data_IF_680889947766
#
_entry.id   IF_680889947766
#
_cell.length_a   1.000
_cell.length_b   1.000
_cell.length_c   1.000
_cell.angle_alpha   90.00
_cell.angle_beta   90.00
_cell.angle_gamma   90.00
#
_symmetry.space_group_name_H-M   'P 1'
#
loop_
_entity.id
_entity.type
_entity.pdbx_description
1 polymer ?
#
# COMPACT_ATOMS: atom_id res chain seq x y z
N UNK A 1 3.00 -10.13 -7.90
CA UNK A 1 3.20 -9.11 -6.64
C UNK A 1 2.29 -9.15 -5.80
N UNK A 2 0.98 -9.46 -6.44
CA UNK A 2 -0.21 -9.71 -4.95
C UNK A 2 -0.35 -10.18 -3.79
N UNK A 3 0.31 -11.70 -3.83
CA UNK A 3 0.76 -12.36 -2.89
C UNK A 3 2.06 -11.67 -1.89
N UNK A 4 3.08 -11.33 -2.82
CA UNK A 4 3.91 -10.09 -1.39
C UNK A 4 3.47 -9.00 -0.93
N UNK A 5 3.00 -8.28 -1.26
CA UNK A 5 2.31 -6.95 -0.99
C UNK A 5 0.88 -7.58 0.25
N UNK A 6 0.30 -8.59 -0.45
CA UNK A 6 -0.82 -9.20 1.00
C UNK A 6 0.04 -9.72 1.80
N UNK A 7 1.26 -10.07 1.74
CA UNK A 7 2.30 -10.46 3.16
C UNK A 7 2.48 -9.66 3.71
N UNK A 8 3.16 -8.61 3.24
CA UNK A 8 3.21 -6.78 4.09
C UNK A 8 2.33 -7.13 5.25
N UNK A 9 0.31 -7.30 5.34
CA UNK A 9 0.68 -7.02 6.42
C UNK A 9 0.79 -7.87 7.38
N UNK A 10 0.60 -9.36 7.41
CA UNK A 10 1.18 -9.87 8.37
C UNK A 10 2.47 -9.85 9.37
N UNK A 11 3.33 -9.11 8.02
CA UNK A 11 4.77 -8.97 8.26
C UNK A 11 4.65 -7.79 8.94
N UNK A 12 3.81 -6.53 9.23
CA UNK A 12 3.50 -5.82 9.50
C UNK A 12 3.02 -5.95 11.14
N UNK A 13 2.29 -6.76 11.47
CA UNK A 13 1.41 -7.31 12.86
C UNK A 13 2.60 -7.80 13.45
N UNK A 14 3.85 -8.96 12.57
CA UNK A 14 4.66 -9.41 14.16
C UNK A 14 5.54 -8.06 13.81
N UNK A 15 5.92 -7.19 13.48
CA UNK A 15 7.00 -6.08 13.44
C UNK A 15 6.89 -4.90 13.85
N UNK A 16 5.28 -4.87 13.48
CA UNK A 16 5.30 -3.25 14.41
C UNK A 16 5.07 -3.24 16.11
N UNK A 17 4.41 -4.43 16.39
CA UNK A 17 4.73 -4.41 17.97
C UNK A 17 6.48 -4.28 18.69
N UNK A 18 7.18 -4.47 17.92
CA UNK A 18 8.95 -4.57 18.42
C UNK A 18 9.23 -3.44 18.01
N UNK A 19 9.02 -2.66 16.88
CA UNK A 19 9.77 -1.78 16.27
C UNK A 19 9.22 -0.03 16.82
N UNK A 20 8.24 -0.56 16.58
CA UNK A 20 7.09 1.02 16.52
C UNK A 20 6.46 1.09 14.96
N UNK A 21 5.84 1.99 14.65
CA UNK A 21 5.22 2.64 13.65
C UNK A 21 6.40 3.44 12.73
N UNK A 22 6.91 4.35 13.37
CA UNK A 22 7.62 5.04 12.81
C UNK A 22 9.45 3.79 12.40
N UNK A 23 9.40 3.41 13.47
CA UNK A 23 10.90 2.34 13.41
C UNK A 23 11.00 1.41 12.27
N UNK A 24 9.48 0.47 12.39
CA UNK A 24 9.37 -0.24 11.42
C UNK A 24 9.39 0.86 9.84
N UNK A 25 8.56 1.70 9.58
CA UNK A 25 8.61 2.45 8.21
C UNK A 25 9.68 2.78 8.19
N UNK A 26 10.87 3.53 8.83
CA UNK A 26 12.21 4.17 8.58
C UNK A 26 12.53 2.64 8.29
N UNK A 27 13.29 1.94 9.16
CA UNK A 27 14.12 0.88 8.85
C UNK A 27 13.69 0.34 7.61
N UNK A 28 12.49 -0.32 6.83
CA UNK A 28 11.95 -0.59 5.92
C UNK A 28 12.53 0.57 4.64
N UNK A 29 12.47 1.53 4.63
CA UNK A 29 12.55 2.66 3.80
C UNK A 29 14.16 2.41 3.27
N UNK A 30 15.07 2.49 4.77
CA UNK A 30 16.72 2.70 4.42
C UNK A 30 16.62 1.12 4.01
N UNK A 31 16.29 0.00 4.41
CA UNK A 31 16.61 -1.52 3.54
C UNK A 31 15.96 -1.03 2.60
N UNK A 32 14.53 -0.92 1.89
CA UNK A 32 14.61 -0.42 0.46
C UNK A 32 15.64 0.60 -0.60
N UNK A 33 15.82 1.21 0.15
CA UNK A 33 17.16 2.54 -0.70
C UNK A 33 17.93 1.78 -0.35
N UNK A 34 19.00 1.20 0.60
CA UNK A 34 19.88 0.52 0.41
C UNK A 34 19.81 -0.43 -1.06
N UNK A 35 18.76 -1.35 -1.16
CA UNK A 35 18.49 -2.69 -2.24
C UNK A 35 18.83 -1.66 -3.52
N UNK A 36 18.01 -0.33 -3.51
CA UNK A 36 17.84 -0.03 -5.34
C UNK A 36 19.00 0.51 -5.54
N UNK A 37 19.44 1.16 -4.61
CA UNK A 37 20.72 1.84 -4.60
C UNK A 37 21.59 1.28 -5.35
N UNK A 38 21.97 -0.25 -4.62
CA UNK A 38 22.74 -1.01 -5.24
C UNK A 38 22.58 -1.80 -6.55
N UNK A 39 21.13 -1.74 -6.50
CA UNK A 39 20.72 -2.18 -8.02
C UNK A 39 21.12 -1.05 -9.24
N UNK A 40 21.14 -0.07 -8.41
CA UNK A 40 21.44 1.25 -9.83
C UNK A 40 23.13 1.24 -10.06
N UNK A 41 23.69 0.95 -8.92
CA UNK A 41 25.15 0.61 -8.72
C UNK A 41 25.55 0.09 -9.89
N UNK A 42 24.90 -1.38 -9.71
CA UNK A 42 25.26 -2.76 -10.75
C UNK A 42 24.71 -2.55 -12.14
N UNK A 43 23.15 -1.58 -12.45
CA UNK A 43 23.01 -1.60 -13.85
C UNK A 43 23.79 -0.06 -14.29
N UNK A 44 24.63 0.48 -13.82
CA UNK A 44 25.11 1.34 -13.82
C UNK A 44 23.71 2.97 -14.34
N UNK A 45 22.82 2.89 -13.69
CA UNK A 45 21.66 3.78 -13.36
C UNK A 45 22.06 5.59 -12.91
N UNK A 46 21.77 6.53 -13.27
CA UNK A 46 22.22 7.63 -12.84
C UNK A 46 21.01 8.10 -11.85
N UNK A 47 21.22 8.63 -10.89
CA UNK A 47 20.35 9.28 -9.63
C UNK A 47 19.80 10.67 -10.52
N UNK A 48 18.58 11.06 -10.11
CA UNK A 48 17.19 11.78 -10.72
C UNK A 48 18.41 13.60 -10.53
N UNK A 49 18.18 13.85 -11.55
CA UNK A 49 18.42 15.47 -11.03
C UNK A 49 18.34 16.24 -10.12
N UNK A 50 19.06 17.08 -9.08
CA UNK A 50 18.93 17.88 -7.89
C UNK A 50 17.21 18.76 -7.94
N UNK A 51 16.51 18.99 -9.14
CA UNK A 51 15.61 19.68 -9.76
C UNK A 51 14.22 18.61 -8.96
N UNK A 52 14.76 17.42 -9.08
CA UNK A 52 13.42 16.60 -9.56
C UNK A 52 13.29 15.96 -7.51
N UNK A 53 14.16 16.32 -6.95
CA UNK A 53 14.26 15.87 -5.49
C UNK A 53 12.94 16.51 -4.57
N UNK A 54 12.28 17.68 -4.83
CA UNK A 54 11.36 18.25 -3.92
C UNK A 54 9.88 17.25 -4.30
N UNK A 55 9.62 16.97 -5.78
CA UNK A 55 8.50 16.51 -6.86
C UNK A 55 8.48 14.80 -5.98
N UNK A 56 9.54 14.17 -6.27
CA UNK A 56 9.98 12.57 -5.70
C UNK A 56 9.69 12.39 -4.40
N UNK A 57 10.12 13.53 -3.20
CA UNK A 57 9.83 13.63 -2.11
C UNK A 57 8.21 13.91 -1.88
N UNK A 58 7.53 14.38 -2.30
CA UNK A 58 6.28 14.81 -1.86
C UNK A 58 5.55 13.11 -2.79
N UNK A 59 6.01 12.83 -3.56
CA UNK A 59 5.24 11.38 -3.82
C UNK A 59 6.31 10.22 -2.75
N UNK A 60 7.47 10.51 -2.05
CA UNK A 60 7.47 9.66 -1.07
C UNK A 60 6.55 9.77 -0.13
N UNK A 61 6.36 10.87 0.58
CA UNK A 61 5.20 11.48 1.37
C UNK A 61 3.50 10.52 1.37
N UNK A 62 3.26 10.51 0.00
CA UNK A 62 2.28 10.26 -0.27
C UNK A 62 2.32 8.79 -0.71
N UNK A 63 3.34 8.27 -1.14
CA UNK A 63 3.25 6.73 -1.41
C UNK A 63 4.00 5.87 -0.65
N UNK A 64 4.81 6.11 0.43
CA UNK A 64 5.35 5.57 0.94
C UNK A 64 5.57 5.84 2.77
N UNK A 65 5.75 7.31 2.99
CA UNK A 65 5.99 7.75 4.39
C UNK A 65 4.71 7.37 5.11
N UNK A 66 3.64 8.50 4.88
CA UNK A 66 2.38 8.32 5.37
C UNK A 66 1.69 7.07 5.35
N UNK A 67 1.41 6.44 4.09
CA UNK A 67 0.76 4.88 4.20
C UNK A 67 1.79 4.16 5.38
N UNK A 68 2.62 4.14 5.00
CA UNK A 68 3.63 2.76 6.00
C UNK A 68 3.19 3.02 7.59
N UNK A 69 3.75 4.57 7.98
CA UNK A 69 3.07 4.65 9.37
C UNK A 69 1.86 4.31 10.02
N UNK A 70 0.36 4.75 8.90
CA UNK A 70 -0.44 4.64 9.36
C UNK A 70 -0.70 3.05 9.46
N UNK A 71 -0.61 2.31 8.69
CA UNK A 71 -0.72 0.45 8.09
C UNK A 71 0.40 -0.02 9.98
N UNK A 72 1.06 0.39 9.88
CA UNK A 72 2.68 -0.11 10.85
C UNK A 72 1.10 -0.05 12.12
N UNK A 73 1.18 1.73 12.77
CA UNK A 73 0.00 2.10 13.57
C UNK A 73 -1.20 1.40 13.89
N UNK A 74 -1.89 1.14 12.48
CA UNK A 74 -3.22 -0.19 12.42
C UNK A 74 -2.80 -1.34 12.89
N UNK A 75 -1.67 -1.94 12.51
CA UNK A 75 -1.22 -3.28 12.55
C UNK A 75 -0.50 -3.72 13.90
N UNK A 76 -0.80 -2.52 15.14
CA UNK A 76 -0.86 -3.13 16.48
C UNK A 76 -2.14 -3.21 16.85
N UNK A 77 -3.06 -2.89 16.01
CA UNK A 77 -4.89 -3.07 16.89
C UNK A 77 -5.47 -3.96 15.60
N UNK A 78 -5.49 -3.93 14.32
CA UNK A 78 -6.10 -4.58 13.56
C UNK A 78 -5.72 -5.61 13.20
N UNK A 79 -6.03 -6.93 13.16
CA UNK A 79 -6.15 -8.33 12.14
C UNK A 79 -4.92 -7.99 10.81
N UNK A 80 -4.08 -8.34 10.75
CA UNK A 80 -3.52 -8.46 8.78
C UNK A 80 -4.46 -8.25 7.82
N UNK A 81 -5.55 -9.42 7.86
CA UNK A 81 -6.67 -9.62 6.50
C UNK A 81 -7.57 -8.22 6.67
N UNK A 82 -7.95 -7.50 7.70
CA UNK A 82 -8.93 -6.63 8.01
C UNK A 82 -8.35 -5.26 7.64
N UNK A 83 -6.83 -5.02 7.67
CA UNK A 83 -5.70 -3.95 6.70
C UNK A 83 -6.04 -4.05 5.28
N UNK A 84 -5.66 -5.42 5.09
CA UNK A 84 -5.18 -5.78 3.74
C UNK A 84 -6.71 -5.15 2.57
N UNK A 85 -7.90 -5.44 3.29
CA UNK A 85 -9.58 -5.21 2.75
C UNK A 85 -9.72 -3.53 3.12
N UNK A 86 -8.92 -2.74 4.03
CA UNK A 86 -9.06 -1.39 4.24
C UNK A 86 -8.38 -0.88 2.81
N UNK A 87 -7.38 -1.04 2.93
CA UNK A 87 -6.20 -1.13 1.76
C UNK A 87 -6.56 -0.95 0.59
N UNK A 88 -7.73 -2.11 -0.29
CA UNK A 88 -8.54 -2.16 -1.12
C UNK A 88 -8.87 -0.82 -1.65
N UNK A 89 -9.74 -0.06 -0.76
CA UNK A 89 -10.45 0.93 -1.03
C UNK A 89 -9.38 2.06 -1.98
N UNK A 90 -7.87 2.02 -1.89
CA UNK A 90 -7.05 2.94 -2.42
C UNK A 90 -7.33 3.54 -3.92
N UNK A 91 -8.00 2.85 -4.53
CA UNK A 91 -8.45 3.04 -6.43
C UNK A 91 -9.60 3.77 -6.51
N UNK A 92 -10.63 4.09 -5.07
CA UNK A 92 -11.96 4.65 -4.69
C UNK A 92 -10.84 6.24 -4.53
N UNK A 93 -10.03 6.29 -3.90
CA UNK A 93 -9.55 7.96 -3.23
C UNK A 93 -8.50 8.26 -5.01
N UNK A 94 -7.80 7.43 -5.21
CA UNK A 94 -7.32 8.08 -6.87
C UNK A 94 -8.28 8.32 -8.03
N UNK A 95 -9.75 7.62 -7.80
CA UNK A 95 -10.59 8.17 -8.86
C UNK A 95 -11.39 9.42 -8.66
N UNK A 96 -11.46 9.79 -7.22
CA UNK A 96 -11.69 11.03 -6.83
C UNK A 96 -10.76 11.80 -6.56
N UNK A 97 -9.88 11.49 -6.54
CA UNK A 97 -8.36 12.88 -6.81
C UNK A 97 -8.44 13.14 -8.21
N UNK A 98 -8.83 12.17 -8.93
CA UNK A 98 -8.36 12.69 -10.89
C UNK A 98 -9.64 12.88 -11.11
N UNK A 99 -10.80 13.16 -10.35
CA UNK A 99 -12.05 13.94 -10.87
C UNK A 99 -11.87 15.21 -10.22
N UNK A 100 -11.18 15.84 -8.89
CA UNK A 100 -11.02 16.38 -8.41
C UNK A 100 -10.03 17.61 -9.12
N UNK A 101 -9.14 16.89 -9.55
CA UNK A 101 -8.34 17.38 -10.55
C UNK A 101 -8.47 17.75 -12.09
N UNK A 102 -9.80 17.31 -12.23
CA UNK A 102 -10.23 17.40 -13.83
C UNK A 102 -9.99 16.64 -14.89
N UNK A 103 -9.00 15.59 -14.05
CA UNK A 103 -8.66 14.20 -15.02
C UNK A 103 -9.60 13.28 -15.82
N UNK A 104 -10.38 13.20 -14.64
CA UNK A 104 -11.46 12.49 -15.15
C UNK A 104 -12.95 12.68 -14.58
N UNK A 105 -13.66 11.92 -15.48
CA UNK A 105 -15.25 12.25 -15.05
C UNK A 105 -15.79 11.65 -14.06
N UNK A 106 -17.02 12.02 -13.22
CA UNK A 106 -17.34 11.20 -12.10
C UNK A 106 -18.93 10.45 -12.92
N UNK A 107 -19.13 9.47 -13.14
CA UNK A 107 -19.90 9.10 -13.56
C UNK A 107 -20.81 8.18 -12.64
N UNK A 108 -21.82 7.91 -12.83
CA UNK A 108 -22.85 7.45 -12.01
C UNK A 108 -22.33 6.16 -11.07
N UNK A 109 -22.03 5.37 -12.20
CA UNK A 109 -21.19 3.91 -11.83
C UNK A 109 -20.36 3.98 -10.93
N UNK A 110 -18.99 4.90 -11.26
CA UNK A 110 -17.99 5.19 -10.02
C UNK A 110 -18.55 5.69 -8.63
N UNK A 111 -19.91 7.04 -9.32
CA UNK A 111 -20.24 7.11 -7.79
C UNK A 111 -21.14 6.09 -6.92
N UNK A 112 -21.61 5.38 -7.56
CA UNK A 112 -22.20 4.15 -6.72
C UNK A 112 -21.12 2.95 -6.36
N UNK A 113 -19.93 2.80 -7.16
CA UNK A 113 -18.62 2.55 -7.13
C UNK A 113 -17.82 3.28 -5.30
N UNK A 114 -17.44 4.16 -5.39
CA UNK A 114 -17.63 4.25 -3.89
C UNK A 114 -18.32 4.67 -3.09
N UNK A 115 -19.80 4.62 -2.80
CA UNK A 115 -20.76 4.35 -1.68
C UNK A 115 -20.66 3.26 -1.45
N UNK A 116 -20.98 2.49 -2.33
CA UNK A 116 -20.49 1.05 -2.22
C UNK A 116 -19.15 0.57 -1.38
N UNK A 117 -18.35 0.87 -1.62
CA UNK A 117 -16.98 0.63 -1.06
C UNK A 117 -16.75 1.76 0.75
N UNK A 118 -17.32 2.22 0.86
CA UNK A 118 -17.79 3.32 1.98
C UNK A 118 -18.33 2.28 2.77
N UNK A 119 -19.92 1.48 2.55
CA UNK A 119 -20.75 0.89 2.75
C UNK A 119 -19.83 -0.62 3.58
N UNK A 120 -19.09 -0.70 2.33
CA UNK A 120 -18.58 -1.77 2.76
C UNK A 120 -17.34 -1.86 3.97
N UNK A 121 -16.84 -1.36 3.85
CA UNK A 121 -15.60 -0.39 4.66
C UNK A 121 -16.55 -0.65 6.65
N UNK A 122 -17.46 0.52 6.30
CA UNK A 122 -18.52 0.13 7.81
C UNK A 122 -18.97 -1.06 7.98
N UNK A 123 -19.22 -1.75 7.09
CA UNK A 123 -19.49 -3.22 7.50
C UNK A 123 -18.90 -3.84 7.88
N UNK A 124 -17.46 -4.13 7.40
CA UNK A 124 -16.44 -4.43 7.78
C UNK A 124 -15.99 -4.07 8.91
N UNK A 125 -16.05 -3.03 9.47
CA UNK A 125 -15.64 -2.55 11.20
C UNK A 125 -16.54 -3.00 12.10
N UNK A 126 -17.98 -2.78 11.31
CA UNK A 126 -18.70 -3.66 12.41
C UNK A 126 -19.02 -5.10 12.68
N UNK A 127 -18.69 -5.64 11.50
CA UNK A 127 -19.25 -7.74 11.60
C UNK A 127 -17.99 -8.20 11.74
N UNK A 128 -16.85 -6.99 11.21
CA UNK A 128 -14.96 -8.13 11.46
C UNK A 128 -14.74 -8.49 12.98
N UNK A 129 -13.67 -9.15 12.84
CA UNK A 129 -13.39 -10.24 14.02
C UNK A 129 -13.18 -9.35 15.68
N UNK A 130 -13.17 -8.52 15.63
CA UNK A 130 -12.49 -7.62 16.58
C UNK A 130 -13.71 -6.48 17.09
N UNK A 131 -13.75 -6.29 18.60
CA UNK A 131 -14.92 -5.53 18.93
C UNK A 131 -14.64 -4.29 18.98
N UNK A 132 -15.83 -3.60 18.43
CA UNK A 132 -16.22 -2.28 17.47
C UNK A 132 -15.95 -1.36 19.53
N UNK A 133 -14.72 -1.01 18.61
CA UNK A 133 -13.65 0.25 20.09
C UNK A 133 -13.28 1.84 19.10
N UNK A 134 -13.36 2.66 20.33
CA UNK A 134 -13.00 3.91 19.82
C UNK A 134 -11.50 3.85 18.88
N UNK A 135 -10.84 2.89 19.21
CA UNK A 135 -8.99 2.29 18.89
C UNK A 135 -9.15 1.61 17.64
N UNK A 136 -9.97 0.97 17.51
CA UNK A 136 -10.32 0.15 16.82
C UNK A 136 -11.08 0.84 15.01
N UNK A 137 -11.67 1.60 15.72
CA UNK A 137 -12.48 2.98 14.81
C UNK A 137 -11.38 3.70 14.10
N UNK A 138 -10.46 4.24 15.14
CA UNK A 138 -9.17 5.45 14.46
C UNK A 138 -8.45 4.26 13.74
N UNK A 139 -8.24 3.11 13.76
CA UNK A 139 -7.27 2.25 13.20
C UNK A 139 -7.77 1.80 11.86
N UNK A 140 -9.05 1.44 11.72
CA UNK A 140 -9.83 1.67 10.18
C UNK A 140 -9.69 2.71 10.09
N UNK A 141 -9.99 3.93 10.64
CA UNK A 141 -9.65 5.31 9.82
C UNK A 141 -8.36 4.95 9.38
N UNK A 142 -7.21 5.06 10.04
CA UNK A 142 -5.66 5.37 9.57
C UNK A 142 -5.52 4.45 8.49
N UNK A 143 -6.30 3.06 8.29
CA UNK A 143 -6.00 2.63 6.97
C UNK A 143 -6.72 3.15 6.23
N UNK A 144 -7.56 4.00 6.41
CA UNK A 144 -8.34 4.42 4.71
C UNK A 144 -7.72 5.47 4.60
N UNK A 145 -7.24 6.12 5.17
CA UNK A 145 -6.36 7.65 5.40
C UNK A 145 -5.03 7.04 4.22
N UNK A 146 -4.95 6.24 4.77
CA UNK A 146 -3.22 5.29 4.35
C UNK A 146 -3.51 5.16 2.81
N UNK A 147 -5.03 4.48 2.67
CA UNK A 147 -5.27 3.73 1.24
C UNK A 147 -5.53 4.89 0.22
N UNK A 148 -6.29 6.14 0.98
CA UNK A 148 -6.64 7.20 0.50
C UNK A 148 -4.88 7.69 -0.22
N UNK A 149 -4.02 8.05 0.44
CA UNK A 149 -2.31 8.27 0.16
C UNK A 149 -2.06 7.34 -1.03
N UNK A 150 -2.10 6.06 -0.42
CA UNK A 150 -2.07 5.48 -1.85
C UNK A 150 -2.69 6.37 -3.20
N UNK A 151 -3.87 6.03 -3.02
CA UNK A 151 -4.87 6.22 -4.17
C UNK A 151 -4.63 7.75 -4.82
N UNK A 152 -4.36 8.80 -4.31
CA UNK A 152 -3.98 9.87 -4.60
C UNK A 152 -2.35 10.06 -5.35
N UNK A 153 -1.51 9.31 -4.45
CA UNK A 153 -0.30 9.00 -4.44
C UNK A 153 0.31 8.52 -6.03
N UNK A 154 -0.74 7.83 -6.44
CA UNK A 154 -0.64 6.81 -7.98
C UNK A 154 -0.55 7.68 -8.99
N UNK A 155 -1.24 8.74 -9.07
CA UNK A 155 -0.93 9.97 -9.85
C UNK A 155 0.35 10.27 -9.72
N UNK A 156 0.92 10.73 -8.80
CA UNK A 156 1.98 11.85 -8.88
C UNK A 156 3.45 10.51 -8.73
N UNK A 157 3.31 9.24 -8.71
CA UNK A 157 3.97 7.90 -9.02
C UNK A 157 4.06 8.02 -10.65
N UNK A 158 2.88 7.94 -11.21
CA UNK A 158 2.60 7.75 -12.61
C UNK A 158 2.95 9.17 -13.33
N UNK A 159 3.24 9.91 -12.62
CA UNK A 159 3.87 11.01 -13.30
C UNK A 159 5.19 11.08 -13.31
N UNK A 160 5.81 11.10 -12.16
CA UNK A 160 6.93 10.23 -11.97
C UNK A 160 7.80 9.69 -12.75
N UNK A 161 6.83 8.26 -13.29
CA UNK A 161 7.64 7.28 -13.89
C UNK A 161 7.46 7.68 -15.94
N UNK A 162 6.53 8.91 -15.87
CA UNK A 162 6.50 9.54 -17.13
C UNK A 162 8.35 10.37 -17.78
N UNK A 163 8.96 10.49 -16.51
CA UNK A 163 9.83 11.77 -16.77
C UNK A 163 10.88 10.86 -15.81
N UNK A 164 10.93 9.99 -15.54
CA UNK A 164 12.10 9.33 -14.78
C UNK A 164 12.42 7.83 -14.95
N UNK A 165 13.26 7.26 -15.11
CA UNK A 165 13.21 5.60 -15.19
C UNK A 165 12.91 4.81 -13.90
N UNK A 166 11.92 3.72 -14.19
CA UNK A 166 11.69 3.13 -12.57
C UNK A 166 13.04 3.47 -11.72
N UNK A 167 14.06 2.83 -12.04
CA UNK A 167 14.49 2.39 -11.01
C UNK A 167 14.92 3.32 -10.21
N UNK A 168 15.83 4.61 -11.18
CA UNK A 168 16.31 5.91 -10.14
C UNK A 168 15.23 6.58 -9.54
N UNK A 169 13.63 6.64 -10.22
CA UNK A 169 12.46 7.13 -9.04
C UNK A 169 11.98 6.11 -8.02
N UNK A 170 12.06 4.93 -8.40
CA UNK A 170 12.20 4.04 -6.70
C UNK A 170 13.06 4.66 -5.97
N UNK A 171 14.56 4.53 -6.07
CA UNK A 171 15.57 4.16 -5.40
C UNK A 171 15.58 6.15 -4.69
N UNK A 172 15.41 7.14 -5.56
CA UNK A 172 15.42 8.21 -4.86
C UNK A 172 13.89 8.30 -3.90
N UNK A 173 12.42 8.17 -4.63
CA UNK A 173 11.61 8.21 -3.85
C UNK A 173 12.06 7.09 -1.91
N UNK A 174 12.57 6.09 -2.21
CA UNK A 174 12.94 5.59 -0.99
C UNK A 174 14.03 6.12 -0.19
N UNK A 175 15.10 6.88 -0.69
CA UNK A 175 16.20 7.72 -0.09
C UNK A 175 15.31 8.99 0.93
N UNK A 176 14.31 9.34 0.17
CA UNK A 176 13.89 10.73 0.44
C UNK A 176 12.73 10.11 1.47
N UNK A 177 11.92 8.87 1.29
CA UNK A 177 10.93 8.36 2.51
C UNK A 177 11.89 8.35 3.34
N UNK A 178 13.15 7.57 3.17
CA UNK A 178 14.09 7.39 4.53
C UNK A 178 14.61 8.83 5.27
N UNK A 179 15.02 9.43 4.44
CA UNK A 179 15.55 10.63 5.24
C UNK A 179 14.29 11.47 6.13
N UNK A 180 12.94 11.59 5.25
CA UNK A 180 11.73 11.85 6.24
C UNK A 180 11.70 11.27 7.35
N UNK A 181 12.07 10.27 7.59
CA UNK A 181 11.47 9.08 8.50
C UNK A 181 12.25 9.34 9.93
N UNK A 182 14.05 9.92 9.34
CA UNK A 182 15.02 9.86 10.39
C UNK A 182 14.80 10.04 11.70
N UNK A 183 14.46 11.42 11.56
CA UNK A 183 14.21 12.35 12.99
C UNK A 183 13.35 11.17 14.00
N UNK A 184 12.29 11.06 13.37
CA UNK A 184 10.98 10.13 13.94
C UNK A 184 11.23 8.64 13.87
N UNK A 185 12.02 8.50 13.75
CA UNK A 185 12.60 6.69 13.85
C UNK A 185 13.66 7.01 15.10
N UNK A 186 14.34 7.57 15.09
CA UNK A 186 15.43 7.88 15.97
C UNK A 186 15.05 8.46 17.63
N UNK A 187 13.44 8.81 17.02
CA UNK A 187 12.79 9.28 19.01
C UNK A 187 11.99 7.68 19.24
N UNK A 188 12.20 7.07 18.47
CA UNK A 188 11.80 5.28 18.58
C UNK A 188 12.65 4.48 19.29
N UNK A 189 13.97 5.20 18.92
CA UNK A 189 14.89 3.99 19.16
C UNK A 189 15.22 2.93 20.35
N UNK A 190 14.88 3.68 21.54
CA UNK A 190 15.52 3.46 23.04
C UNK A 190 14.02 2.10 23.27
N UNK A 191 13.50 2.78 22.63
CA UNK A 191 12.18 1.20 22.72
C UNK A 191 12.34 -0.37 21.77
N UNK A 192 12.96 -0.05 20.79
CA UNK A 192 13.14 -1.09 19.66
C UNK A 192 14.10 -2.20 20.25
N UNK A 193 12.82 -3.50 19.75
CA UNK A 193 13.66 -5.06 19.85
C UNK A 193 13.92 -5.85 18.55
N UNK A 194 14.44 -6.39 18.71
CA UNK A 194 14.81 -7.26 17.89
C UNK A 194 14.91 -8.57 18.09
N UNK A 195 14.04 -9.58 16.90
CA UNK A 195 14.30 -10.73 17.44
C UNK A 195 14.63 -11.80 16.30
N UNK A 196 14.78 -12.90 16.00
CA UNK A 196 14.89 -13.00 14.49
C UNK A 196 13.99 -12.98 13.72
N UNK A 197 12.59 -13.16 13.94
CA UNK A 197 11.37 -13.01 13.48
C UNK A 197 10.67 -11.49 12.92
N UNK A 198 11.44 -10.76 13.88
CA UNK A 198 11.36 -9.53 13.55
C UNK A 198 12.40 -9.09 12.39
N UNK A 199 13.35 -9.18 12.39
CA UNK A 199 14.31 -9.31 11.40
C UNK A 199 14.20 -10.02 10.11
N UNK A 200 13.77 -10.83 10.17
CA UNK A 200 12.88 -11.46 9.13
C UNK A 200 11.70 -10.76 8.37
N UNK A 201 11.11 -10.50 9.35
CA UNK A 201 9.92 -9.77 8.92
C UNK A 201 10.07 -8.07 8.25
N UNK A 202 10.84 -7.30 8.87
CA UNK A 202 11.35 -5.73 8.74
C UNK A 202 12.39 -5.91 7.33
N UNK A 203 13.22 -7.24 7.10
CA UNK A 203 14.00 -7.57 5.83
C UNK A 203 13.16 -7.39 4.96
N UNK A 204 12.37 -8.20 5.02
CA UNK A 204 11.29 -9.17 3.54
C UNK A 204 10.82 -7.73 3.22
N UNK A 205 10.02 -6.93 4.73
CA UNK A 205 9.15 -5.60 4.08
C UNK A 205 10.22 -4.60 3.38
N UNK A 206 11.38 -4.56 3.95
CA UNK A 206 12.08 -3.70 3.20
C UNK A 206 12.76 -3.90 2.13
N UNK A 207 13.74 -4.90 1.77
CA UNK A 207 14.56 -5.27 0.38
C UNK A 207 13.10 -6.00 -0.39
N UNK A 208 12.38 -6.98 -0.39
CA UNK A 208 11.10 -7.37 -1.21
C UNK A 208 10.31 -6.13 -1.46
N UNK A 209 9.39 -6.50 -0.28
CA UNK A 209 7.75 -5.63 -0.74
C UNK A 209 8.23 -3.88 -0.75
N UNK A 210 9.54 -3.37 -0.28
CA UNK A 210 9.49 -1.98 -0.99
C UNK A 210 10.68 -1.93 -2.23
N UNK A 211 11.32 -2.64 -1.80
CA UNK A 211 12.79 -2.74 -2.33
C UNK A 211 12.34 -2.88 -3.83
N UNK A 212 12.43 -4.22 -3.95
CA UNK A 212 12.35 -4.74 -5.30
C UNK A 212 10.89 -4.59 -6.29
N UNK A 213 10.09 -4.57 -5.36
CA UNK A 213 8.37 -5.02 -5.98
C UNK A 213 8.33 -3.79 -6.19
N UNK A 214 8.09 -2.44 -5.21
CA UNK A 214 8.28 -1.19 -5.86
C UNK A 214 8.72 -0.51 -6.80
N UNK A 215 9.99 -1.14 -7.26
CA UNK A 215 10.38 -1.11 -8.85
C UNK A 215 9.65 -1.95 -10.09
N UNK A 216 9.76 -3.04 -9.34
CA UNK A 216 9.25 -3.88 -10.46
C UNK A 216 7.57 -3.38 -11.10
N UNK A 217 6.80 -2.78 -10.04
CA UNK A 217 5.44 -2.05 -10.13
C UNK A 217 5.92 -0.55 -10.90
N UNK A 218 6.76 0.01 -10.49
CA UNK A 218 7.10 1.38 -11.68
C UNK A 218 7.02 1.18 -12.69
N UNK A 219 7.81 -0.13 -13.26
CA UNK A 219 8.37 -0.88 -14.24
C UNK A 219 7.00 -1.28 -15.27
N UNK A 220 5.98 -2.46 -14.59
CA UNK A 220 5.06 -2.68 -15.01
C UNK A 220 3.84 -1.64 -15.32
N UNK A 221 3.86 -0.52 -14.54
CA UNK A 221 2.97 0.51 -14.68
C UNK A 221 3.38 1.25 -16.37
N UNK A 222 4.40 0.98 -16.47
CA UNK A 222 5.48 1.63 -17.93
C UNK A 222 4.85 0.53 -19.07
N UNK A 223 4.42 -0.82 -18.81
CA UNK A 223 4.62 -1.65 -20.13
C UNK A 223 3.07 -2.24 -20.42
N UNK A 224 2.50 -2.16 -18.76
CA UNK A 224 0.96 -2.91 -19.03
C UNK A 224 -0.25 -1.43 -19.39
N UNK A 225 -1.41 -2.48 -19.16
CA UNK A 225 -2.67 -1.67 -19.43
C UNK A 225 -3.25 -0.92 -17.90
N UNK A 226 -3.34 -0.28 -17.62
CA UNK A 226 -4.19 0.15 -16.46
C UNK A 226 -5.05 -0.72 -15.84
N UNK A 227 -6.12 -1.50 -16.87
CA UNK A 227 -6.77 -2.86 -16.44
C UNK A 227 -6.02 -3.43 -15.84
N UNK A 228 -5.18 -3.84 -16.13
CA UNK A 228 -4.11 -4.75 -16.07
C UNK A 228 -3.53 -4.87 -14.14
N UNK A 229 -3.03 -3.69 -14.88
CA UNK A 229 -2.56 -2.91 -13.34
C UNK A 229 -3.54 -3.05 -12.16
N UNK A 230 -4.87 -2.65 -12.07
CA UNK A 230 -5.36 -2.76 -11.31
C UNK A 230 -6.31 -4.14 -10.47
N UNK A 231 -6.07 -5.53 -11.79
CA UNK A 231 -6.51 -6.05 -11.52
C UNK A 231 -5.27 -6.79 -9.78
N UNK A 232 -4.11 -6.37 -9.61
CA UNK A 232 -3.58 -7.06 -8.47
C UNK A 232 -4.30 -6.20 -7.16
N UNK A 233 -5.34 -5.22 -7.04
CA UNK A 233 -5.76 -4.55 -6.64
C UNK A 233 -6.98 -5.34 -5.16
N UNK A 234 -7.78 -6.54 -6.72
CA UNK A 234 -8.48 -7.50 -5.89
C UNK A 234 -7.58 -8.22 -5.35
N UNK A 235 -6.54 -8.96 -5.65
CA UNK A 235 -5.79 -10.06 -5.51
C UNK A 235 -5.28 -9.74 -3.75
N UNK A 236 -4.72 -8.80 -3.59
CA UNK A 236 -3.92 -8.30 -2.36
C UNK A 236 -4.74 -8.58 -1.17
N UNK A 237 -5.85 -8.17 -0.80
CA UNK A 237 -7.02 -8.42 0.58
C UNK A 237 -7.25 -10.25 0.25
N UNK A 238 -7.31 -10.79 -0.86
CA UNK A 238 -7.50 -12.15 -0.69
C UNK A 238 -6.27 -12.90 -0.05
N UNK A 239 -4.77 -12.22 -0.66
CA UNK A 239 -3.69 -12.99 0.16
C UNK A 239 -3.43 -12.57 1.35
N UNK A 240 -3.66 -10.82 1.59
CA UNK A 240 -3.48 -10.78 3.36
C UNK A 240 -4.26 -11.20 4.11
N UNK A 241 -5.55 -11.84 4.02
CA UNK A 241 -6.91 -12.57 4.61
C UNK A 241 -6.09 -14.06 4.96
N UNK A 242 -5.67 -14.47 3.62
CA UNK A 242 -5.23 -15.85 3.52
C UNK A 242 -3.35 -16.05 4.38
N UNK A 243 -3.19 -15.37 4.24
CA UNK A 243 -1.64 -14.75 4.66
C UNK A 243 -1.34 -14.70 6.60
N UNK A 244 -2.84 -13.69 6.93
CA UNK A 244 -2.96 -13.90 8.59
C UNK A 244 -3.58 -15.04 9.18
N UNK A 245 -4.44 -15.50 8.35
CA UNK A 245 -5.26 -17.14 9.33
C UNK A 245 -4.37 -17.87 9.28
N UNK A 246 -2.92 -18.49 8.08
CA UNK A 246 -2.43 -18.86 7.87
C UNK A 246 -0.89 -19.66 8.76
N UNK A 247 -0.41 -18.00 8.72
CA UNK A 247 1.23 -17.81 9.53
C UNK A 247 0.44 -17.23 11.09
N UNK A 248 -0.70 -16.59 11.06
CA UNK A 248 -0.70 -15.89 12.45
C UNK A 248 -1.97 -16.23 13.34
N UNK A 249 -2.64 -17.28 12.60
CA UNK A 249 -3.99 -17.86 13.08
C UNK A 249 -5.35 -17.02 13.60
N UNK A 250 -4.85 -15.90 12.09
CA UNK A 250 -5.98 -15.11 12.54
C UNK A 250 -7.58 -15.66 11.92
N UNK A 251 -8.95 -15.23 13.22
CA UNK A 251 -10.10 -15.96 12.62
C UNK A 251 -10.44 -14.98 11.21
N UNK A 252 -10.93 -15.88 10.46
CA UNK A 252 -11.55 -15.66 9.07
C UNK A 252 -13.35 -15.79 9.40
N UNK A 253 -13.43 -14.85 10.18
CA UNK A 253 -15.33 -14.46 10.20
C UNK A 253 -15.90 -14.75 9.13
N UNK A 254 -17.15 -15.12 9.25
CA UNK A 254 -18.48 -15.11 8.05
C UNK A 254 -18.87 -13.82 8.62
N UNK A 255 -18.51 -12.58 9.34
CA UNK A 255 -18.99 -11.62 9.49
C UNK A 255 -18.10 -10.52 8.72
N UNK A 256 -17.25 -10.89 8.35
CA UNK A 256 -15.90 -10.34 7.55
C UNK A 256 -16.74 -10.05 5.86
N UNK A 257 -17.44 -11.20 5.45
CA UNK A 257 -17.87 -11.72 4.16
C UNK A 257 -18.58 -10.40 3.01
N UNK A 258 -19.73 -9.84 3.98
CA UNK A 258 -20.67 -8.61 3.47
C UNK A 258 -19.39 -7.64 3.35
N UNK A 259 -18.85 -7.03 4.19
CA UNK A 259 -17.50 -5.92 3.81
C UNK A 259 -16.43 -6.40 3.18
N UNK A 260 -15.91 -7.18 3.01
CA UNK A 260 -15.27 -7.57 1.63
C UNK A 260 -15.59 -7.63 0.52
N UNK A 261 -17.10 -8.50 0.50
CA UNK A 261 -17.31 -8.33 -1.18
C UNK A 261 -18.07 -7.12 -1.66
N UNK A 262 -18.39 -6.05 -0.62
CA UNK A 262 -18.82 -4.85 -1.19
C UNK A 262 -17.55 -4.34 -1.58
N UNK A 263 -16.67 -4.00 -1.09
CA UNK A 263 -14.88 -3.77 -1.05
C UNK A 263 -15.05 -3.70 -2.18
N UNK A 264 -14.65 -5.30 -2.59
CA UNK A 264 -13.90 -5.52 -3.69
C UNK A 264 -14.82 -5.61 -4.91
N UNK A 265 -16.17 -5.45 -4.62
CA UNK A 265 -17.25 -5.37 -5.81
C UNK A 265 -17.64 -3.60 -6.18
N UNK A 266 -16.97 -3.12 -4.86
CA UNK A 266 -16.87 -1.15 -5.21
C UNK A 266 -15.46 -1.11 -6.37
N UNK A 267 -14.36 -1.40 -6.17
CA UNK A 267 -13.24 -1.68 -6.74
C UNK A 267 -13.29 -2.30 -7.79
N UNK A 268 -14.16 -2.94 -8.15
CA UNK A 268 -14.41 -3.99 -9.80
C UNK A 268 -15.29 -2.63 -10.22
N UNK A 269 -16.12 -2.56 -9.65
CA UNK A 269 -16.74 -1.74 -10.22
C UNK A 269 -16.16 0.09 -10.99
N UNK A 270 -15.50 0.73 -10.21
CA UNK A 270 -15.20 1.69 -10.28
C UNK A 270 -13.38 1.79 -11.65
N UNK A 271 -13.12 0.57 -11.11
CA UNK A 271 -11.51 0.10 -12.02
C UNK A 271 -12.31 -0.22 -14.01
N UNK A 272 -13.55 -0.78 -13.08
CA UNK A 272 -13.66 -1.28 -14.66
C UNK A 272 -13.41 -2.89 -15.00
N UNK A 273 -13.12 -3.17 -13.96
CA UNK A 273 -12.40 -4.94 -14.36
C UNK A 273 -13.96 -5.56 -14.35
N UNK A 274 -13.50 -6.95 -15.14
CA UNK A 274 -14.80 -7.07 -15.34
C UNK A 274 -14.35 -9.07 -16.07
N UNK A 275 -14.06 -9.95 -15.05
CA UNK A 275 -13.73 -11.32 -15.00
C UNK A 275 -14.19 -12.31 -16.04
N UNK A 276 -15.21 -11.94 -16.36
CA UNK A 276 -15.60 -12.51 -17.77
C UNK A 276 -15.42 -11.59 -19.50
N UNK A 277 -15.08 -10.64 -18.86
CA UNK A 277 -13.99 -10.21 -20.43
C UNK A 277 -12.82 -10.04 -20.39
N UNK A 278 -12.70 -11.55 -21.72
CA UNK A 278 -11.15 -11.86 -22.15
C UNK A 278 -10.77 -10.56 -22.42
N UNK A 279 -9.17 -10.13 -22.47
CA UNK A 279 -8.66 -9.57 -22.71
C UNK A 279 -9.05 -8.76 -23.93
N UNK A 280 -9.22 -6.80 -24.62
CA UNK A 280 -9.59 -6.83 -26.01
C UNK A 280 -8.31 -7.02 -26.82
N UNK A 281 -8.10 -7.88 -27.86
CA UNK A 281 -7.50 -7.98 -28.94
C UNK A 281 -6.58 -6.85 -29.00
N UNK A 282 -5.39 -6.77 -28.99
CA UNK A 282 -4.48 -6.35 -29.47
C UNK A 282 -4.73 -6.01 -30.77
N UNK A 283 -4.45 -4.19 -30.90
CA UNK A 283 -4.42 -3.88 -31.99
C UNK A 283 -3.34 -4.28 -33.11
#
# INVERSE_FOLDING_TARGET
>A
MSALWGASFPLIRVASPALGPFGLAGIRCILAALVLAALMRMLRHRWPARAAWPALTATAVLTVVAPFVLFNWAGLVLPAGYSAVLNATAPLFGILGAAAMGEERLTARRLAGCALGFAGVALLVQLGPVAVTGTVVLAALACTVAAAAYGLGAMAMKRATLVHEPLPASAAVHVAAAGVLLLPMGASSPAMAFSPGVLLAVGTLGCITSGLMYWISMRLMREIPASAANSSAFMIPLFGVTWGGLFLGEPITAGMLPGCLLVLGATALITGFNPFRGAPPEP
#
